data_IF_677918827560
#
_entry.id   IF_677918827560
#
_cell.length_a   1.000
_cell.length_b   1.000
_cell.length_c   1.000
_cell.angle_alpha   90.00
_cell.angle_beta   90.00
_cell.angle_gamma   90.00
#
_symmetry.space_group_name_H-M   'P 1'
#
loop_
_entity.id
_entity.type
_entity.pdbx_description
1 polymer ?
#
# COMPACT_ATOMS: atom_id res chain seq x y z
N UNK A 1 -34.02 -17.63 -3.46
CA UNK A 1 -34.41 -16.13 -3.16
C UNK A 1 -33.07 -15.58 -2.27
N UNK A 2 -32.59 -14.72 -2.21
CA UNK A 2 -31.78 -14.31 -1.72
C UNK A 2 -32.10 -13.45 -0.45
N UNK A 3 -31.34 -14.25 0.56
CA UNK A 3 -31.55 -14.07 2.38
C UNK A 3 -30.73 -12.43 2.87
N UNK A 4 -31.09 -12.26 3.73
CA UNK A 4 -30.96 -10.76 4.34
C UNK A 4 -31.45 -10.70 5.53
N UNK A 5 -30.80 -10.01 6.47
CA UNK A 5 -31.18 -9.80 7.95
C UNK A 5 -31.40 -8.30 8.24
N UNK A 6 -32.17 -8.09 9.01
CA UNK A 6 -32.77 -6.81 9.73
C UNK A 6 -32.77 -7.04 11.24
N UNK A 7 -31.85 -6.46 12.15
CA UNK A 7 -31.64 -7.50 13.83
C UNK A 7 -31.15 -8.79 13.65
N UNK A 8 -31.69 -9.81 13.95
CA UNK A 8 -31.73 -10.65 14.36
C UNK A 8 -32.92 -11.93 13.37
N UNK A 9 -33.25 -10.96 12.63
CA UNK A 9 -34.52 -11.70 11.92
C UNK A 9 -34.25 -11.95 10.68
N UNK A 10 -34.31 -12.76 10.11
CA UNK A 10 -34.35 -13.20 8.17
C UNK A 10 -35.34 -12.23 7.64
N UNK A 11 -35.51 -11.41 6.63
CA UNK A 11 -35.85 -10.99 5.67
C UNK A 11 -35.89 -10.76 4.67
N UNK A 12 -36.33 -10.75 3.42
CA UNK A 12 -36.34 -10.34 2.14
C UNK A 12 -35.53 -9.58 1.74
N UNK A 13 -34.04 -9.47 0.43
CA UNK A 13 -33.20 -8.40 0.61
C UNK A 13 -33.87 -6.91 -0.08
N UNK A 14 -34.99 -6.72 -0.66
CA UNK A 14 -35.81 -5.38 -0.92
C UNK A 14 -36.76 -5.16 0.70
N UNK A 15 -37.07 -5.85 1.38
CA UNK A 15 -37.03 -4.96 2.95
C UNK A 15 -35.97 -4.64 3.22
N UNK A 16 -34.75 -5.34 3.73
CA UNK A 16 -33.70 -5.05 4.53
C UNK A 16 -33.13 -3.60 3.57
N UNK A 17 -33.00 -3.71 2.38
CA UNK A 17 -32.68 -2.46 1.73
C UNK A 17 -33.83 -1.03 1.69
N UNK A 18 -35.13 -1.40 1.93
CA UNK A 18 -36.14 -0.45 2.47
C UNK A 18 -35.86 0.70 3.69
N UNK A 19 -35.51 -0.57 4.60
CA UNK A 19 -34.92 -0.75 5.99
C UNK A 19 -33.65 0.25 6.08
N UNK A 20 -32.93 -0.10 5.47
CA UNK A 20 -31.27 1.02 5.31
C UNK A 20 -32.00 2.06 4.92
N UNK A 21 -32.44 2.14 3.52
CA UNK A 21 -32.70 3.59 3.00
C UNK A 21 -33.30 5.02 4.03
N UNK A 22 -34.23 3.59 4.83
CA UNK A 22 -34.89 4.85 5.85
C UNK A 22 -33.84 5.24 6.81
N UNK A 23 -32.80 4.67 7.48
CA UNK A 23 -31.88 4.82 8.26
C UNK A 23 -31.00 6.20 7.44
N UNK A 24 -30.51 5.50 6.81
CA UNK A 24 -29.92 6.76 5.82
C UNK A 24 -30.52 8.00 5.70
N UNK A 25 -31.68 7.70 5.43
CA UNK A 25 -32.71 9.07 5.26
C UNK A 25 -32.85 9.93 6.32
N UNK A 26 -32.88 9.42 7.71
CA UNK A 26 -33.28 9.72 9.20
C UNK A 26 -31.90 10.40 9.63
N UNK A 27 -30.60 9.88 8.76
CA UNK A 27 -29.23 10.11 9.91
C UNK A 27 -29.07 11.78 9.31
N UNK A 28 -28.29 12.78 9.88
CA UNK A 28 -28.17 13.65 9.94
C UNK A 28 -26.73 14.04 9.58
N UNK A 29 -25.72 12.78 9.54
CA UNK A 29 -24.44 12.58 8.76
C UNK A 29 -24.28 11.05 9.25
N UNK A 30 -24.40 10.46 8.08
CA UNK A 30 -23.96 9.06 7.25
C UNK A 30 -22.53 8.91 7.13
N UNK A 31 -22.51 8.02 7.45
CA UNK A 31 -20.77 7.24 7.16
C UNK A 31 -20.49 6.08 6.62
N UNK A 32 -20.02 6.29 5.81
CA UNK A 32 -19.51 4.83 4.87
C UNK A 32 -18.02 4.73 4.85
N UNK A 33 -17.68 3.37 5.22
CA UNK A 33 -16.55 2.96 4.75
C UNK A 33 -16.87 1.80 3.86
N UNK A 34 -16.02 0.97 3.18
CA UNK A 34 -15.64 0.08 1.76
C UNK A 34 -14.39 -0.44 2.34
N UNK A 35 -14.54 -2.12 1.73
CA UNK A 35 -13.33 -2.94 0.99
C UNK A 35 -13.84 -3.70 0.15
N UNK A 36 -14.01 -3.36 -1.07
CA UNK A 36 -14.70 -4.01 -1.59
C UNK A 36 -14.21 -3.91 -3.19
N UNK A 37 -14.44 -4.77 -4.61
CA UNK A 37 -13.87 -4.46 -6.12
C UNK A 37 -14.60 -3.37 -6.59
N UNK A 38 -13.67 -3.16 -7.45
CA UNK A 38 -14.16 -1.57 -8.59
C UNK A 38 -15.48 -1.14 -8.72
N UNK A 39 -16.97 -2.14 -8.61
CA UNK A 39 -17.83 -1.76 -8.99
C UNK A 39 -18.62 -2.02 -7.99
N UNK A 40 -18.64 -2.64 -6.49
CA UNK A 40 -18.98 -2.03 -5.13
C UNK A 40 -18.42 -0.68 -4.67
N UNK A 41 -17.27 -0.55 -5.25
CA UNK A 41 -16.77 0.81 -4.64
C UNK A 41 -17.44 2.09 -5.32
N UNK A 42 -17.82 1.71 -6.34
CA UNK A 42 -18.55 2.85 -7.53
C UNK A 42 -19.78 2.90 -7.32
N UNK A 43 -20.61 1.50 -6.51
CA UNK A 43 -21.83 1.47 -5.87
C UNK A 43 -22.03 2.36 -4.62
N UNK A 44 -21.01 2.22 -3.60
CA UNK A 44 -21.08 2.63 -2.17
C UNK A 44 -20.77 4.03 -2.59
N UNK A 45 -19.71 5.05 -3.17
CA UNK A 45 -19.70 6.21 -3.71
C UNK A 45 -20.83 6.75 -3.83
N UNK A 46 -21.86 6.45 -5.41
CA UNK A 46 -22.57 6.77 -5.26
C UNK A 46 -24.05 6.50 -4.66
N UNK A 47 -23.78 5.81 -3.76
CA UNK A 47 -25.02 6.10 -2.34
C UNK A 47 -24.83 6.60 -1.38
N UNK A 48 -23.46 7.10 -1.31
CA UNK A 48 -22.85 7.77 -0.40
C UNK A 48 -23.03 9.60 -0.56
N UNK A 49 -22.95 9.52 -2.09
CA UNK A 49 -23.04 10.85 -2.77
C UNK A 49 -24.77 11.24 -2.68
N UNK A 50 -25.24 10.25 -2.95
CA UNK A 50 -26.68 10.36 -2.74
C UNK A 50 -27.39 11.02 -1.48
N UNK A 51 -26.99 10.11 -0.93
CA UNK A 51 -27.05 10.25 0.94
C UNK A 51 -26.78 11.79 1.35
N UNK A 52 -25.45 12.28 0.90
CA UNK A 52 -24.70 13.45 1.60
C UNK A 52 -24.22 12.85 2.86
N UNK A 53 -23.59 11.76 2.52
CA UNK A 53 -22.60 11.21 3.89
C UNK A 53 -21.49 11.52 3.30
N UNK A 54 -20.67 11.21 4.03
CA UNK A 54 -18.54 11.37 4.33
C UNK A 54 -18.85 9.49 3.76
N UNK A 55 -17.56 9.58 2.77
CA UNK A 55 -17.11 8.10 3.08
C UNK A 55 -15.40 7.96 3.19
N UNK A 56 -15.13 6.85 3.31
CA UNK A 56 -13.46 6.72 3.38
C UNK A 56 -12.83 5.25 3.28
N UNK A 57 -11.87 4.80 2.31
CA UNK A 57 -11.71 3.40 2.80
C UNK A 57 -11.36 2.81 3.78
N UNK A 58 -11.40 1.62 3.82
CA UNK A 58 -10.87 1.03 5.17
C UNK A 58 -9.51 1.00 5.69
N UNK A 59 -8.73 1.09 4.94
CA UNK A 59 -7.58 2.07 4.71
C UNK A 59 -7.56 3.17 4.73
N UNK A 60 -7.93 3.67 4.90
CA UNK A 60 -8.04 5.61 4.70
C UNK A 60 -7.00 6.49 5.04
N UNK A 61 -6.48 5.85 5.76
CA UNK A 61 -5.35 6.53 6.47
C UNK A 61 -3.88 6.05 5.60
N UNK A 62 -3.82 5.38 5.17
CA UNK A 62 -2.85 4.69 4.54
C UNK A 62 -2.51 5.42 3.36
N UNK A 63 -3.81 5.45 2.42
CA UNK A 63 -4.25 5.98 1.14
C UNK A 63 -4.03 7.63 1.35
N UNK A 64 -4.54 8.19 2.52
CA UNK A 64 -4.16 9.55 2.90
C UNK A 64 -2.91 10.00 2.96
N UNK A 65 -1.94 9.03 3.57
CA UNK A 65 -0.50 9.32 3.31
C UNK A 65 0.07 9.25 2.06
N UNK A 66 -0.30 8.45 1.37
CA UNK A 66 0.02 8.27 -0.32
C UNK A 66 -0.40 9.52 -0.94
N UNK A 67 -1.56 9.39 -0.84
CA UNK A 67 -2.11 11.26 -1.63
C UNK A 67 -1.37 12.25 -1.41
N UNK A 68 -0.71 12.29 0.16
CA UNK A 68 0.06 13.38 0.15
C UNK A 68 1.26 13.70 0.06
N UNK A 69 2.02 12.39 0.05
CA UNK A 69 3.37 12.09 -0.98
C UNK A 69 3.08 12.64 -2.49
N UNK A 70 2.26 12.40 -2.99
CA UNK A 70 1.77 12.31 -4.60
C UNK A 70 1.57 13.83 -4.18
N UNK A 71 0.91 14.98 -3.90
CA UNK A 71 0.63 16.17 -4.15
C UNK A 71 1.76 16.88 -3.61
N UNK A 72 2.40 16.81 -2.24
CA UNK A 72 3.32 17.52 -2.13
C UNK A 72 5.06 16.76 -2.52
N UNK A 73 5.24 16.39 -2.87
CA UNK A 73 6.75 15.94 -3.48
C UNK A 73 6.48 15.91 -4.88
N UNK A 74 5.02 14.57 -5.60
CA UNK A 74 4.99 14.25 -6.65
C UNK A 74 5.90 12.68 -6.47
N UNK A 75 6.16 11.94 -7.24
CA UNK A 75 6.57 10.78 -7.39
C UNK A 75 7.29 10.27 -8.88
N UNK A 76 8.20 9.41 -8.81
CA UNK A 76 8.67 8.85 -9.90
C UNK A 76 8.61 7.10 -9.95
N UNK A 77 7.59 6.52 -9.71
CA UNK A 77 7.52 5.14 -10.18
C UNK A 77 7.46 4.40 -11.36
N UNK A 78 8.00 2.80 -10.40
CA UNK A 78 8.35 1.93 -11.93
C UNK A 78 7.16 0.86 -11.65
N UNK A 79 6.78 -0.23 -12.72
CA UNK A 79 6.19 -1.03 -12.86
C UNK A 79 6.85 -2.18 -11.89
N UNK A 80 6.28 -3.29 -11.82
CA UNK A 80 7.06 -4.59 -10.80
C UNK A 80 7.89 -5.27 -11.81
N UNK A 81 7.33 -5.46 -13.05
CA UNK A 81 7.88 -5.79 -14.48
C UNK A 81 8.71 -5.41 -14.58
N UNK A 82 9.19 -4.26 -14.88
CA UNK A 82 10.08 -3.13 -15.38
C UNK A 82 11.60 -3.21 -14.23
N UNK A 83 10.76 -3.23 -12.78
CA UNK A 83 11.87 -3.23 -11.85
C UNK A 83 12.51 -5.06 -11.89
N UNK A 84 11.89 -5.85 -11.92
CA UNK A 84 12.27 -7.43 -12.46
C UNK A 84 13.22 -7.19 -13.57
N UNK A 85 13.22 -6.83 -14.76
CA UNK A 85 13.91 -7.38 -15.93
C UNK A 85 14.82 -5.64 -15.55
N UNK A 86 15.48 -4.61 -15.57
CA UNK A 86 16.02 -3.63 -15.06
C UNK A 86 16.91 -3.62 -14.02
N UNK A 87 16.00 -3.45 -12.92
CA UNK A 87 16.82 -2.88 -11.67
C UNK A 87 17.95 -3.53 -11.34
N UNK A 88 19.51 -3.61 -11.19
CA UNK A 88 20.26 -4.01 -10.73
C UNK A 88 20.82 -3.80 -9.10
N UNK A 89 19.92 -2.49 -8.91
CA UNK A 89 20.23 -2.48 -7.78
C UNK A 89 18.83 -2.00 -7.18
N UNK A 90 18.67 -2.60 -6.00
CA UNK A 90 17.09 -2.21 -5.54
C UNK A 90 17.63 -1.93 -3.77
N UNK A 91 16.85 -0.66 -3.43
CA UNK A 91 16.55 -0.06 -2.22
C UNK A 91 16.01 0.13 -1.04
N UNK A 92 15.77 -0.77 0.15
CA UNK A 92 14.50 -0.54 0.60
C UNK A 92 14.94 0.27 1.94
N UNK A 93 14.03 1.27 2.29
CA UNK A 93 14.47 2.12 2.89
C UNK A 93 13.58 2.08 3.94
N UNK A 94 13.74 2.44 5.16
CA UNK A 94 12.79 1.80 6.70
C UNK A 94 12.45 0.65 6.56
N UNK A 95 11.25 0.19 7.19
CA UNK A 95 10.61 -1.06 7.40
C UNK A 95 9.74 -1.24 6.38
N UNK A 96 10.10 -2.82 6.01
CA UNK A 96 9.11 -3.20 4.48
C UNK A 96 8.09 -4.27 5.31
N UNK A 97 6.70 -3.28 5.52
CA UNK A 97 5.57 -4.54 5.87
C UNK A 97 5.87 -5.83 5.37
N UNK A 98 5.27 -6.70 6.00
CA UNK A 98 5.37 -8.14 6.46
C UNK A 98 4.33 -8.60 4.46
N UNK A 99 3.72 -8.00 4.74
CA UNK A 99 2.68 -7.75 3.16
C UNK A 99 4.16 -7.96 2.01
N UNK A 100 4.66 -7.52 1.80
CA UNK A 100 5.37 -6.76 0.80
C UNK A 100 6.58 -7.94 0.58
N UNK A 101 6.71 -8.82 1.78
CA UNK A 101 8.22 -9.68 1.82
C UNK A 101 8.50 -10.80 0.90
N UNK A 102 7.13 -11.03 0.24
CA UNK A 102 6.84 -12.15 -1.14
C UNK A 102 7.36 -11.57 -2.20
N UNK A 103 6.96 -10.16 -2.33
CA UNK A 103 7.22 -9.76 -3.63
C UNK A 103 9.02 -9.44 -3.99
N UNK A 104 9.75 -8.76 -2.83
CA UNK A 104 10.88 -8.67 -2.60
C UNK A 104 11.78 -10.25 -2.53
N UNK A 105 11.14 -10.77 -2.34
CA UNK A 105 11.74 -12.23 -2.06
C UNK A 105 12.03 -12.68 -3.15
N UNK A 106 10.84 -12.76 -4.30
CA UNK A 106 10.61 -12.86 -5.34
C UNK A 106 11.81 -12.00 -6.66
N UNK A 107 11.31 -11.29 -6.04
CA UNK A 107 12.65 -10.84 -7.17
C UNK A 107 14.17 -10.21 -6.82
N UNK A 108 14.66 -10.94 -5.79
CA UNK A 108 15.74 -11.63 -5.33
C UNK A 108 16.25 -12.66 -5.86
N UNK A 109 15.01 -14.07 -6.48
CA UNK A 109 15.20 -14.76 -7.18
C UNK A 109 15.01 -14.83 -8.66
N UNK A 110 15.14 -13.14 -8.96
CA UNK A 110 15.72 -12.81 -10.90
C UNK A 110 16.56 -12.35 -11.34
N UNK A 111 16.97 -12.00 -12.32
CA UNK A 111 18.12 -11.45 -12.79
C UNK A 111 17.16 -10.58 -13.76
N UNK A 112 18.06 -9.08 -13.66
CA UNK A 112 17.56 -8.34 -14.61
C UNK A 112 18.13 -8.53 -15.64
N UNK A 113 17.64 -8.75 -16.95
CA UNK A 113 18.05 -9.65 -18.11
C UNK A 113 18.06 -8.60 -19.25
N UNK A 114 17.09 -7.54 -18.96
CA UNK A 114 17.32 -5.87 -19.85
C UNK A 114 18.40 -4.74 -19.00
N UNK A 115 19.08 -5.18 -18.26
CA UNK A 115 20.30 -4.25 -17.91
C UNK A 115 21.21 -5.06 -18.34
N UNK A 116 22.50 -3.65 -18.78
CA UNK A 116 23.67 -4.14 -18.87
C UNK A 116 24.46 -4.55 -17.94
N UNK A 117 23.87 -5.31 -16.69
CA UNK A 117 24.37 -6.30 -15.58
C UNK A 117 23.53 -7.03 -14.91
N UNK A 118 23.53 -8.29 -15.17
CA UNK A 118 22.82 -9.65 -15.35
C UNK A 118 23.32 -9.68 -13.51
N UNK A 119 23.31 -8.71 -12.81
CA UNK A 119 23.48 -9.38 -11.00
C UNK A 119 22.49 -8.41 -10.71
N UNK A 120 21.50 -8.59 -9.45
CA UNK A 120 21.01 -7.73 -8.70
C UNK A 120 21.89 -7.60 -7.44
N UNK A 121 21.95 -6.32 -7.20
CA UNK A 121 22.19 -6.04 -5.45
C UNK A 121 21.15 -5.23 -4.49
N UNK A 122 20.94 -5.52 -3.34
CA UNK A 122 19.74 -5.19 -2.37
C UNK A 122 20.94 -4.08 -1.37
N UNK A 123 20.40 -3.65 -1.25
CA UNK A 123 20.69 -2.74 0.39
C UNK A 123 19.71 -1.89 1.11
N UNK A 124 19.59 -2.32 2.31
CA UNK A 124 18.67 -1.52 3.19
C UNK A 124 19.23 -0.09 4.30
N UNK A 125 18.43 0.45 4.12
CA UNK A 125 18.30 1.80 5.06
C UNK A 125 17.65 1.88 6.34
N UNK A 126 18.12 1.75 7.26
CA UNK A 126 17.31 1.97 8.59
C UNK A 126 18.07 1.77 9.66
N UNK A 127 17.00 1.94 11.22
CA UNK A 127 17.82 1.99 12.22
C UNK A 127 18.38 0.20 12.74
N UNK A 128 19.04 0.41 13.73
CA UNK A 128 19.58 -0.68 14.32
C UNK A 128 18.64 -1.81 14.58
N UNK A 129 18.85 -3.14 14.86
CA UNK A 129 18.10 -4.01 14.60
C UNK A 129 17.15 -4.13 14.07
N UNK A 130 16.42 -3.57 12.78
CA UNK A 130 15.79 -3.35 11.67
C UNK A 130 15.63 -4.48 11.16
N UNK A 131 14.54 -5.43 11.10
CA UNK A 131 14.77 -6.88 10.19
C UNK A 131 14.69 -6.54 8.72
N UNK A 132 15.82 -7.34 8.19
CA UNK A 132 16.23 -7.16 6.57
C UNK A 132 14.67 -8.35 5.85
N UNK A 133 14.26 -8.29 5.12
CA UNK A 133 13.47 -9.12 4.23
C UNK A 133 14.03 -9.84 3.65
N UNK A 134 13.54 -11.55 3.42
CA UNK A 134 13.74 -12.21 3.97
C UNK A 134 14.24 -12.76 2.04
N UNK A 135 15.43 -12.60 1.70
CA UNK A 135 15.82 -12.70 -0.37
C UNK A 135 15.96 -13.87 -0.56
N UNK A 136 15.74 -14.52 -1.41
CA UNK A 136 15.54 -15.64 -2.40
C UNK A 136 16.81 -15.35 -2.89
N UNK A 137 17.32 -17.02 -3.13
CA UNK A 137 18.56 -17.58 -4.01
C UNK A 137 20.06 -17.14 -3.26
N UNK A 138 19.95 -17.11 -1.66
CA UNK A 138 20.95 -17.11 -1.37
C UNK A 138 21.80 -15.66 -1.29
N UNK A 139 21.32 -14.75 -1.67
CA UNK A 139 21.17 -13.36 -1.96
C UNK A 139 20.99 -12.62 0.12
N UNK A 140 21.98 -11.84 0.23
CA UNK A 140 21.98 -10.49 1.05
C UNK A 140 21.89 -9.34 0.82
N UNK A 141 21.05 -8.31 1.47
CA UNK A 141 21.31 -7.24 1.76
C UNK A 141 22.36 -6.67 2.61
N UNK A 142 22.98 -5.34 1.56
CA UNK A 142 24.16 -4.83 2.42
C UNK A 142 23.20 -3.84 3.58
N UNK A 143 23.30 -3.50 4.57
CA UNK A 143 22.93 -3.31 5.78
C UNK A 143 23.54 -1.58 5.69
N UNK A 144 22.94 -0.87 5.75
CA UNK A 144 23.30 0.50 6.03
C UNK A 144 22.66 1.36 7.34
N UNK A 145 23.22 1.02 8.49
CA UNK A 145 22.85 1.26 9.81
C UNK A 145 22.40 2.75 9.94
N UNK A 146 21.15 3.52 10.49
CA UNK A 146 21.56 4.77 10.91
C UNK A 146 22.31 5.11 12.30
N UNK A 147 22.55 4.36 12.69
CA UNK A 147 23.07 4.69 14.08
C UNK A 147 22.62 5.11 15.26
N UNK A 148 22.79 6.63 15.60
CA UNK A 148 22.50 7.48 16.26
C UNK A 148 21.82 8.24 15.65
N UNK A 149 21.81 8.20 14.13
CA UNK A 149 21.64 9.48 13.41
C UNK A 149 19.94 9.15 13.04
N UNK A 150 19.35 9.90 12.41
CA UNK A 150 18.23 10.06 11.85
C UNK A 150 17.95 9.38 10.44
N UNK A 151 17.08 8.36 10.07
CA UNK A 151 17.22 7.58 8.25
C UNK A 151 17.10 9.15 7.48
N UNK A 152 16.09 10.20 7.98
CA UNK A 152 16.74 11.13 6.71
C UNK A 152 18.22 11.82 6.91
N UNK A 153 18.48 11.70 8.02
CA UNK A 153 20.36 12.10 7.97
C UNK A 153 21.17 11.21 7.05
N UNK A 154 20.94 9.89 7.80
CA UNK A 154 21.76 9.17 7.08
C UNK A 154 21.25 8.99 5.43
N UNK A 155 20.34 9.60 4.72
CA UNK A 155 20.05 9.52 3.07
C UNK A 155 20.80 10.83 2.26
N UNK A 156 20.78 11.84 3.56
CA UNK A 156 21.50 12.63 3.36
C UNK A 156 22.52 12.68 3.62
N UNK A 157 23.67 12.12 4.10
CA UNK A 157 25.10 11.97 4.20
C UNK A 157 25.27 11.00 2.82
N UNK A 158 24.13 9.91 2.44
CA UNK A 158 24.37 9.16 1.59
C UNK A 158 24.08 9.64 -0.08
N UNK A 159 23.72 10.64 -0.23
CA UNK A 159 23.26 11.61 -1.14
C UNK A 159 24.67 12.63 -1.22
N UNK A 160 25.13 13.27 -0.01
CA UNK A 160 26.62 14.11 -0.28
C UNK A 160 27.34 13.43 -0.84
N UNK A 161 27.82 11.71 -0.37
CA UNK A 161 29.03 10.69 -0.83
C UNK A 161 28.52 10.59 -2.50
N UNK A 162 27.09 10.65 -2.53
CA UNK A 162 27.03 9.73 -4.01
C UNK A 162 27.86 11.08 -5.62
N UNK A 163 28.38 10.92 -5.68
CA UNK A 163 29.23 11.63 -7.23
C UNK A 163 28.60 11.28 -8.55
N UNK A 164 27.67 11.72 -8.73
CA UNK A 164 26.59 11.71 -9.96
C UNK A 164 27.61 11.51 -11.12
#
# INVERSE_FOLDING_TARGET
MAVAWIGNREALIERAAAHAASLLSSSRCPVFSFDTDIDGTRAAIALAERAGAAYDHADGAALARETALFTDKGAMTVAPGETRRRADVVVIVGELPRIHHGLVGELAGTVPDLSTVNQRAFFVVGPNGMSVPPLNGGREATRLSCGQASLAATLAALRAQYKG
#
